data_IF_696461785367
#
_entry.id   IF_696461785367
#
_cell.length_a   1.000
_cell.length_b   1.000
_cell.length_c   1.000
_cell.angle_alpha   90.00
_cell.angle_beta   90.00
_cell.angle_gamma   90.00
#
_symmetry.space_group_name_H-M   'P 1'
#
loop_
_entity.id
_entity.type
_entity.pdbx_description
1 polymer ?
#
# COMPACT_ATOMS: atom_id res chain seq x y z
N UNK A 1 40.97 32.26 -45.18
CA UNK A 1 39.90 31.83 -45.31
C UNK A 1 39.59 30.68 -46.68
N UNK A 2 39.79 29.41 -45.70
CA UNK A 2 39.67 28.13 -46.28
C UNK A 2 39.09 27.38 -46.27
N UNK A 3 38.59 27.37 -47.30
CA UNK A 3 37.18 26.33 -47.64
C UNK A 3 37.96 24.59 -47.03
N UNK A 4 37.40 24.31 -46.65
CA UNK A 4 37.49 22.70 -46.43
C UNK A 4 36.24 22.15 -46.77
N UNK A 5 36.23 21.49 -47.97
CA UNK A 5 35.43 20.37 -48.51
C UNK A 5 35.26 19.02 -48.03
N UNK A 6 34.24 19.20 -47.50
CA UNK A 6 33.91 17.56 -47.18
C UNK A 6 33.54 16.66 -47.99
N UNK A 7 34.51 15.88 -48.64
CA UNK A 7 33.97 14.57 -49.67
C UNK A 7 33.26 13.49 -49.16
N UNK A 8 31.81 13.11 -49.55
CA UNK A 8 31.13 12.43 -49.13
C UNK A 8 30.96 11.11 -49.67
N UNK A 9 31.84 10.10 -49.13
CA UNK A 9 31.93 8.47 -50.07
C UNK A 9 30.82 8.64 -50.81
N UNK A 10 30.71 8.10 -51.73
CA UNK A 10 29.92 7.58 -53.14
C UNK A 10 29.67 6.15 -52.54
N UNK A 11 28.39 5.76 -51.66
CA UNK A 11 28.24 4.14 -51.82
C UNK A 11 27.63 3.36 -53.02
N UNK A 12 28.10 2.55 -53.43
CA UNK A 12 27.59 2.17 -54.69
C UNK A 12 26.06 1.25 -54.26
N UNK A 13 24.86 1.63 -55.21
CA UNK A 13 23.49 1.45 -54.81
C UNK A 13 23.16 -0.22 -54.59
N UNK A 14 24.07 -1.14 -55.07
CA UNK A 14 23.87 -2.36 -55.10
C UNK A 14 24.15 -3.20 -53.40
N UNK A 15 25.17 -2.24 -52.61
CA UNK A 15 25.21 -2.72 -51.13
C UNK A 15 23.98 -2.37 -50.35
N UNK A 16 23.19 -1.47 -51.06
CA UNK A 16 21.99 -0.25 -50.53
C UNK A 16 21.05 -1.43 -50.15
N UNK A 17 20.51 -2.42 -51.20
CA UNK A 17 19.58 -3.33 -51.81
C UNK A 17 19.97 -4.92 -50.83
N UNK A 18 20.90 -5.11 -50.58
CA UNK A 18 21.63 -6.22 -49.74
C UNK A 18 21.45 -5.80 -47.81
N UNK A 19 21.77 -4.76 -48.05
CA UNK A 19 21.80 -4.61 -46.08
C UNK A 19 19.79 -4.04 -45.73
N UNK A 20 19.55 -3.88 -46.96
CA UNK A 20 17.29 -3.85 -45.86
C UNK A 20 17.28 -5.16 -46.26
N UNK A 21 17.54 -6.29 -46.97
CA UNK A 21 17.09 -7.71 -46.68
C UNK A 21 17.76 -8.37 -45.53
N UNK A 22 18.38 -8.01 -44.98
CA UNK A 22 19.26 -8.10 -43.45
C UNK A 22 18.84 -7.69 -42.62
N UNK A 23 18.08 -6.43 -42.82
CA UNK A 23 17.38 -5.64 -41.52
C UNK A 23 16.13 -6.34 -41.35
N UNK A 24 15.29 -6.50 -42.80
CA UNK A 24 13.78 -6.98 -42.81
C UNK A 24 13.92 -8.36 -42.28
N UNK A 25 14.93 -9.41 -42.64
CA UNK A 25 15.00 -10.81 -41.76
C UNK A 25 15.28 -10.61 -39.96
N UNK A 26 15.91 -9.81 -39.68
CA UNK A 26 16.12 -9.50 -38.66
C UNK A 26 15.07 -8.88 -37.51
N UNK A 27 14.30 -8.16 -38.30
CA UNK A 27 13.11 -7.64 -37.52
C UNK A 27 11.75 -8.53 -37.67
N UNK A 28 11.93 -9.41 -38.66
CA UNK A 28 10.85 -10.40 -38.66
C UNK A 28 11.08 -11.59 -37.31
N UNK A 29 12.48 -12.10 -37.37
CA UNK A 29 13.18 -13.00 -36.21
C UNK A 29 12.68 -12.67 -34.91
N UNK A 30 13.57 -10.98 -34.71
CA UNK A 30 12.64 -10.34 -33.56
C UNK A 30 10.97 -10.34 -32.91
N UNK A 31 10.45 -10.16 -33.97
CA UNK A 31 8.89 -10.28 -33.86
C UNK A 31 8.46 -11.67 -33.44
N UNK A 32 9.00 -13.09 -33.88
CA UNK A 32 8.61 -14.31 -33.95
C UNK A 32 9.30 -14.63 -32.39
N UNK A 33 10.08 -14.23 -32.34
CA UNK A 33 10.68 -14.82 -30.75
C UNK A 33 10.09 -14.01 -29.55
N UNK A 34 9.73 -12.64 -29.75
CA UNK A 34 8.34 -11.88 -28.99
C UNK A 34 7.28 -12.70 -29.14
N UNK A 35 7.34 -12.89 -30.21
CA UNK A 35 5.89 -13.43 -29.89
C UNK A 35 5.37 -14.97 -29.42
N UNK A 36 6.91 -15.79 -29.53
CA UNK A 36 6.85 -16.94 -28.91
C UNK A 36 6.68 -16.36 -27.23
N UNK A 37 7.93 -15.50 -26.68
CA UNK A 37 7.94 -15.20 -25.54
C UNK A 37 6.41 -14.73 -24.82
N UNK A 38 5.60 -14.31 -25.48
CA UNK A 38 4.36 -13.96 -24.99
C UNK A 38 3.67 -14.77 -24.87
N UNK A 39 3.35 -15.73 -25.94
CA UNK A 39 3.06 -17.38 -25.84
C UNK A 39 3.49 -18.06 -24.89
N UNK A 40 4.36 -17.97 -24.17
CA UNK A 40 4.76 -18.65 -23.46
C UNK A 40 3.99 -17.76 -21.77
N UNK A 41 4.86 -16.77 -21.61
CA UNK A 41 3.82 -16.11 -20.68
C UNK A 41 2.98 -16.31 -20.21
N UNK A 42 1.93 -16.20 -21.57
CA UNK A 42 0.39 -15.98 -21.14
C UNK A 42 -0.43 -17.49 -20.73
N UNK A 43 0.39 -19.01 -20.83
CA UNK A 43 0.17 -20.07 -20.27
C UNK A 43 0.81 -19.96 -18.89
N UNK A 44 1.65 -18.93 -18.31
CA UNK A 44 1.91 -19.27 -17.10
C UNK A 44 0.60 -18.37 -15.78
N UNK A 45 0.13 -17.52 -16.46
CA UNK A 45 -1.19 -17.59 -15.61
C UNK A 45 -1.99 -18.12 -15.49
N UNK A 46 -1.72 -19.48 -15.43
CA UNK A 46 -2.56 -20.50 -13.92
C UNK A 46 -2.71 -19.55 -13.24
N UNK A 47 -4.01 -19.14 -13.20
CA UNK A 47 -5.02 -18.20 -12.29
C UNK A 47 -4.51 -19.53 -10.59
N UNK A 48 -2.98 -18.95 -10.42
CA UNK A 48 -3.04 -19.20 -8.44
C UNK A 48 -4.46 -18.01 -7.80
N UNK A 49 -5.67 -18.94 -8.14
CA UNK A 49 -6.05 -18.55 -7.34
C UNK A 49 -5.66 -18.82 -5.90
N UNK A 50 -5.10 -17.43 -5.39
CA UNK A 50 -4.67 -16.88 -4.24
C UNK A 50 -6.28 -17.30 -3.22
N UNK A 51 -6.35 -18.38 -3.01
CA UNK A 51 -7.67 -18.57 -2.16
C UNK A 51 -7.41 -17.65 -0.90
N UNK A 52 -8.01 -16.27 -1.06
CA UNK A 52 -7.94 -15.38 -0.10
C UNK A 52 -8.83 -16.10 0.82
N UNK A 53 -8.42 -17.02 1.98
CA UNK A 53 -9.44 -17.44 2.75
C UNK A 53 -10.18 -16.04 3.05
N UNK A 54 -11.21 -16.16 2.87
CA UNK A 54 -11.89 -15.09 3.93
C UNK A 54 -11.96 -16.23 5.16
N UNK A 55 -11.40 -16.28 5.93
CA UNK A 55 -11.51 -16.09 7.48
C UNK A 55 -12.09 -14.72 8.05
N UNK A 56 -13.48 -15.23 8.38
CA UNK A 56 -14.53 -14.14 8.23
C UNK A 56 -13.59 -13.44 9.22
N UNK A 57 -13.66 -12.09 8.55
CA UNK A 57 -12.94 -10.69 8.60
C UNK A 57 -13.83 -10.23 10.06
N UNK A 58 -14.87 -10.64 10.15
CA UNK A 58 -15.08 -9.67 11.68
C UNK A 58 -14.52 -9.84 13.04
N UNK A 59 -14.08 -11.02 13.23
CA UNK A 59 -13.32 -10.85 14.51
C UNK A 59 -12.25 -9.87 14.49
N UNK A 60 -11.42 -9.77 13.38
CA UNK A 60 -9.90 -8.98 13.76
C UNK A 60 -10.32 -7.61 13.42
N UNK A 61 -11.63 -7.34 13.20
CA UNK A 61 -12.32 -5.51 12.91
C UNK A 61 -13.57 -5.51 14.06
N UNK A 62 -13.22 -6.04 15.72
CA UNK A 62 -14.05 -5.92 16.48
C UNK A 62 -13.81 -5.09 17.21
N UNK A 63 -12.33 -4.65 17.78
CA UNK A 63 -12.15 -3.12 18.71
C UNK A 63 -12.99 -2.04 17.81
N UNK A 64 -14.05 -1.55 16.42
CA UNK A 64 -14.93 -1.15 16.30
C UNK A 64 -16.21 -1.93 16.29
N UNK A 65 -17.10 -1.60 16.93
CA UNK A 65 -18.35 -1.83 16.45
C UNK A 65 -19.34 -0.93 15.48
N UNK A 66 -20.29 -2.13 14.88
CA UNK A 66 -20.55 -1.02 13.85
C UNK A 66 -21.64 0.05 14.34
N UNK A 67 -21.97 -0.07 15.78
CA UNK A 67 -22.54 0.82 16.51
C UNK A 67 -21.90 2.15 16.43
N UNK A 68 -20.32 1.85 16.80
CA UNK A 68 -19.44 2.89 17.05
C UNK A 68 -18.93 3.65 15.54
N UNK A 69 -18.57 2.58 14.92
CA UNK A 69 -18.77 3.08 13.60
C UNK A 69 -19.83 3.90 12.72
N UNK A 70 -21.31 3.75 13.37
CA UNK A 70 -22.27 3.94 12.69
C UNK A 70 -22.55 5.62 13.05
N UNK A 71 -22.09 6.21 14.44
CA UNK A 71 -22.16 7.18 15.16
C UNK A 71 -21.10 7.76 14.44
N UNK A 72 -19.79 7.48 14.52
CA UNK A 72 -18.71 8.17 13.41
C UNK A 72 -18.87 8.76 12.34
N UNK A 73 -19.70 7.80 11.74
CA UNK A 73 -19.71 7.76 9.93
C UNK A 73 -21.23 8.82 9.53
N UNK A 74 -21.79 9.20 11.00
CA UNK A 74 -23.07 9.25 10.63
C UNK A 74 -24.11 9.20 9.68
N UNK A 75 -24.14 7.41 9.93
CA UNK A 75 -24.88 6.77 9.00
C UNK A 75 -26.01 5.70 9.66
N UNK A 76 -26.75 4.67 9.20
CA UNK A 76 -27.56 3.25 9.68
C UNK A 76 -26.61 2.46 10.01
N UNK A 77 -26.67 1.70 11.32
CA UNK A 77 -25.48 0.37 11.10
C UNK A 77 -25.81 -0.57 9.88
N UNK A 78 -27.06 -0.51 9.83
CA UNK A 78 -27.87 -1.43 8.70
C UNK A 78 -26.97 -1.01 6.88
N UNK A 79 -26.45 -0.13 7.03
CA UNK A 79 -25.63 0.67 6.04
C UNK A 79 -24.54 0.14 5.52
N UNK A 80 -24.01 -0.48 7.26
CA UNK A 80 -22.44 -0.82 7.13
C UNK A 80 -21.81 -2.12 6.72
N UNK A 81 -20.95 -1.98 6.00
CA UNK A 81 -19.76 -2.99 5.57
C UNK A 81 -18.58 -3.37 6.12
N UNK A 82 -18.02 -4.23 7.30
CA UNK A 82 -17.25 -4.55 7.80
C UNK A 82 -16.18 -5.48 6.61
N UNK A 83 -15.04 -5.10 6.65
CA UNK A 83 -14.13 -6.18 6.01
C UNK A 83 -12.68 -5.98 6.63
N UNK A 84 -11.93 -7.20 7.01
CA UNK A 84 -10.51 -7.09 7.05
C UNK A 84 -9.72 -7.85 6.03
N UNK A 85 -8.61 -7.36 6.02
CA UNK A 85 -7.31 -7.95 5.04
C UNK A 85 -6.08 -8.35 5.41
N UNK A 86 -5.20 -9.28 5.84
CA UNK A 86 -4.09 -9.34 6.01
C UNK A 86 -3.00 -8.71 5.28
N UNK A 87 -2.22 -8.08 5.90
CA UNK A 87 -1.37 -6.90 5.23
C UNK A 87 -0.41 -8.13 4.85
N UNK A 88 0.35 -7.91 3.50
CA UNK A 88 1.96 -9.11 2.90
C UNK A 88 2.99 -8.29 4.04
N UNK A 89 3.87 -9.12 4.77
CA UNK A 89 4.76 -8.97 5.81
C UNK A 89 5.89 -9.52 4.62
N UNK A 90 6.65 -8.93 4.79
CA UNK A 90 8.24 -9.05 3.89
C UNK A 90 8.44 -10.81 4.59
N UNK A 91 9.30 -11.44 3.82
CA UNK A 91 9.67 -12.76 4.21
C UNK A 91 10.97 -12.96 5.63
N UNK A 92 12.07 -11.60 5.19
CA UNK A 92 13.12 -11.30 6.37
C UNK A 92 11.99 -10.93 7.90
N UNK A 93 10.96 -10.39 7.58
CA UNK A 93 10.53 -10.02 8.69
C UNK A 93 9.59 -10.86 9.43
N UNK A 94 9.12 -12.10 8.66
CA UNK A 94 8.33 -13.25 9.39
C UNK A 94 9.17 -14.33 9.75
N UNK A 95 10.73 -14.39 9.63
CA UNK A 95 12.12 -15.07 9.66
C UNK A 95 12.25 -14.25 10.79
N UNK A 96 12.28 -13.18 11.18
CA UNK A 96 12.50 -12.20 12.73
C UNK A 96 11.78 -12.66 13.50
N UNK A 97 10.48 -12.68 13.11
CA UNK A 97 9.35 -12.86 14.24
C UNK A 97 8.99 -11.54 14.64
N UNK A 98 9.19 -10.43 13.96
CA UNK A 98 9.12 -9.11 14.39
C UNK A 98 7.32 -9.11 14.92
N UNK A 99 6.42 -9.13 14.00
CA UNK A 99 5.00 -9.18 14.69
C UNK A 99 4.78 -10.85 15.41
N UNK A 100 3.69 -10.60 16.29
CA UNK A 100 2.98 -11.49 17.36
C UNK A 100 1.98 -11.33 16.72
N UNK A 101 1.15 -11.20 15.53
CA UNK A 101 0.08 -11.57 15.12
C UNK A 101 -0.08 -10.51 13.36
N UNK A 102 0.19 -11.54 12.61
CA UNK A 102 0.34 -10.60 11.14
C UNK A 102 -0.92 -9.22 10.73
N UNK A 103 0.08 -8.39 10.89
CA UNK A 103 -0.71 -7.18 10.98
C UNK A 103 -1.92 -7.06 9.35
N UNK A 104 -2.96 -6.30 10.15
CA UNK A 104 -3.99 -6.38 9.13
C UNK A 104 -4.63 -4.73 9.70
N UNK A 105 -5.28 -4.86 8.14
CA UNK A 105 -6.21 -3.50 7.87
C UNK A 105 -7.73 -3.65 7.84
N UNK A 106 -7.93 -2.83 8.52
CA UNK A 106 -9.65 -3.22 8.59
C UNK A 106 -10.09 -1.80 7.96
N UNK A 107 -11.30 -2.10 7.97
CA UNK A 107 -12.03 -1.51 6.54
C UNK A 107 -13.64 -1.40 6.82
N UNK A 108 -14.47 0.01 7.54
CA UNK A 108 -16.04 -0.22 7.64
C UNK A 108 -16.27 0.84 6.86
N UNK A 109 -17.18 0.88 6.13
CA UNK A 109 -17.13 2.00 5.11
C UNK A 109 -19.20 1.69 4.85
N UNK A 110 -19.51 2.75 4.26
CA UNK A 110 -21.37 2.76 4.34
C UNK A 110 -21.37 2.37 2.98
N UNK A 111 -22.51 1.01 2.47
CA UNK A 111 -22.77 0.58 1.80
C UNK A 111 -23.53 2.04 0.46
N UNK A 112 -24.33 2.66 0.66
CA UNK A 112 -24.78 4.06 0.24
C UNK A 112 -23.74 5.26 -0.08
N UNK A 113 -23.09 5.09 1.02
CA UNK A 113 -21.65 6.45 0.30
C UNK A 113 -20.35 5.98 0.69
N UNK A 114 -20.00 5.28 -0.58
CA UNK A 114 -18.43 4.95 -0.53
C UNK A 114 -17.28 6.33 0.27
N UNK A 115 -17.28 7.42 0.24
CA UNK A 115 -16.64 8.38 0.74
C UNK A 115 -16.99 8.44 2.88
N UNK A 116 -17.92 7.59 2.90
CA UNK A 116 -18.15 7.55 5.02
C UNK A 116 -17.51 6.06 4.32
N UNK A 117 -16.17 6.25 5.33
CA UNK A 117 -15.38 4.89 5.88
C UNK A 117 -14.44 5.16 7.20
N UNK A 118 -14.23 4.20 7.27
CA UNK A 118 -13.38 4.17 8.56
C UNK A 118 -12.18 3.18 7.87
N UNK A 119 -10.90 3.47 7.73
CA UNK A 119 -10.15 2.74 7.62
C UNK A 119 -8.90 2.60 8.63
N UNK A 120 -8.53 1.42 9.21
CA UNK A 120 -7.01 1.47 10.24
C UNK A 120 -6.32 0.25 9.90
N UNK A 121 -4.82 0.46 10.28
CA UNK A 121 -4.06 -0.59 10.35
C UNK A 121 -3.55 -1.21 11.57
N UNK A 122 -3.54 -2.45 12.44
CA UNK A 122 -2.95 -2.25 13.72
C UNK A 122 -1.91 -3.71 13.13
N UNK A 123 -0.93 -2.72 13.85
CA UNK A 123 0.41 -3.88 13.79
C UNK A 123 0.61 -4.44 15.64
N UNK A 124 0.77 -5.76 15.51
CA UNK A 124 1.25 -6.12 17.31
C UNK A 124 2.46 -7.13 16.80
N UNK A 125 3.36 -6.16 17.55
CA UNK A 125 5.19 -6.40 17.80
C UNK A 125 5.04 -7.43 18.72
N UNK A 126 6.16 -8.10 18.80
CA UNK A 126 6.71 -9.46 19.65
C UNK A 126 7.09 -8.82 21.09
N UNK A 127 7.24 -7.26 21.06
CA UNK A 127 7.70 -6.78 21.80
C UNK A 127 7.92 -5.21 21.82
N UNK A 128 7.35 -4.40 23.19
CA UNK A 128 7.33 -3.08 22.90
C UNK A 128 8.91 -2.14 22.66
N UNK A 129 9.76 -2.64 22.41
CA UNK A 129 11.28 -2.37 22.01
C UNK A 129 10.99 -2.45 20.34
N UNK A 130 10.44 -3.06 19.62
CA UNK A 130 10.24 -3.37 18.47
C UNK A 130 9.42 -2.30 18.19
N UNK A 131 7.83 -2.61 18.85
CA UNK A 131 6.71 -1.34 18.63
C UNK A 131 7.52 0.14 18.10
N UNK A 132 8.52 0.70 19.48
CA UNK A 132 8.99 1.88 19.34
C UNK A 132 9.74 2.45 18.62
N UNK A 133 10.82 0.98 17.82
CA UNK A 133 11.73 1.41 16.54
C UNK A 133 10.76 1.51 15.19
N UNK A 134 9.74 0.79 15.11
CA UNK A 134 8.58 1.03 13.99
C UNK A 134 8.09 1.85 13.73
N UNK A 135 7.30 2.25 14.83
CA UNK A 135 6.61 3.91 15.40
C UNK A 135 7.67 5.18 15.02
N UNK A 136 8.89 5.25 15.39
CA UNK A 136 9.94 5.98 15.26
C UNK A 136 10.21 6.28 13.76
N UNK A 137 10.21 4.94 13.41
CA UNK A 137 10.56 5.08 11.64
C UNK A 137 9.38 5.39 10.74
N UNK A 138 8.28 4.99 11.03
CA UNK A 138 7.12 5.66 10.41
C UNK A 138 6.94 6.96 10.69
N UNK A 139 7.07 7.73 12.03
CA UNK A 139 7.16 8.96 12.12
C UNK A 139 8.46 10.14 11.33
N UNK A 140 10.04 9.57 11.71
CA UNK A 140 10.77 10.42 10.57
C UNK A 140 10.58 10.40 9.29
N UNK A 141 9.59 8.95 8.85
CA UNK A 141 9.24 8.91 7.03
C UNK A 141 8.11 9.97 7.01
N UNK A 142 7.55 10.05 7.40
CA UNK A 142 6.48 11.29 7.46
C UNK A 142 7.08 12.81 7.69
N UNK A 143 7.95 13.02 8.81
CA UNK A 143 9.00 14.23 8.93
C UNK A 143 9.40 14.45 7.01
N UNK A 144 9.74 13.62 6.73
CA UNK A 144 10.68 13.77 5.26
C UNK A 144 9.40 14.57 4.00
N UNK A 145 7.95 14.15 4.59
CA UNK A 145 6.87 14.45 3.46
C UNK A 145 6.11 15.21 3.66
N UNK A 146 6.03 16.06 5.11
CA UNK A 146 5.10 16.37 5.73
C UNK A 146 4.92 16.77 7.22
N UNK A 147 4.19 17.95 7.48
CA UNK A 147 4.58 18.03 8.95
C UNK A 147 3.72 17.15 10.12
N UNK A 148 4.34 16.87 11.02
CA UNK A 148 4.03 16.08 11.97
C UNK A 148 3.84 17.01 12.88
N UNK A 149 2.62 16.65 13.98
CA UNK A 149 2.21 17.05 14.91
C UNK A 149 2.19 16.09 16.39
N UNK A 150 2.48 16.14 17.16
CA UNK A 150 2.87 14.92 18.22
C UNK A 150 1.14 15.40 19.22
N UNK A 151 0.24 14.40 19.29
CA UNK A 151 -1.13 14.07 19.62
C UNK A 151 -0.90 14.13 21.00
N UNK A 152 -1.27 14.72 22.07
CA UNK A 152 -1.28 14.33 23.59
C UNK A 152 -2.55 13.42 24.04
N UNK A 153 -2.29 12.48 25.04
CA UNK A 153 -3.43 11.59 25.41
C UNK A 153 -4.07 10.71 24.84
N UNK A 154 -3.08 10.07 24.10
CA UNK A 154 -3.37 8.86 23.22
C UNK A 154 -2.52 8.01 23.10
N UNK A 155 -2.45 6.67 23.93
CA UNK A 155 -1.53 5.91 24.03
C UNK A 155 -0.41 6.31 24.89
N UNK A 156 0.69 5.62 24.51
CA UNK A 156 2.07 5.94 25.59
C UNK A 156 2.65 7.07 24.32
N UNK A 157 2.52 7.39 22.75
CA UNK A 157 2.29 8.60 22.22
C UNK A 157 2.01 8.20 21.17
N UNK A 158 1.47 9.45 20.28
CA UNK A 158 0.58 9.64 19.16
C UNK A 158 1.11 11.25 18.28
N UNK A 159 0.96 10.42 16.92
CA UNK A 159 1.47 12.12 16.04
C UNK A 159 0.36 12.25 14.78
N UNK A 160 0.28 12.93 14.75
CA UNK A 160 -0.90 13.19 13.14
C UNK A 160 -0.24 13.96 12.08
N UNK A 161 -0.31 13.25 11.12
CA UNK A 161 0.20 13.94 9.77
C UNK A 161 -1.32 14.62 8.89
N UNK A 162 -1.23 15.52 8.54
CA UNK A 162 -1.83 16.85 8.07
C UNK A 162 -1.55 17.12 7.19
N UNK A 163 -2.04 17.20 5.54
CA UNK A 163 -1.87 17.93 4.27
C UNK A 163 -3.21 17.97 3.78
N UNK A 164 -3.10 18.78 2.84
CA UNK A 164 -4.19 18.96 1.87
C UNK A 164 -4.79 17.54 1.26
N UNK A 165 -3.52 16.49 1.08
CA UNK A 165 -3.60 15.23 -0.01
C UNK A 165 -4.02 14.15 1.23
N UNK A 166 -3.35 13.87 2.24
CA UNK A 166 -3.53 12.88 3.19
C UNK A 166 -3.64 13.41 4.88
N UNK A 167 -4.51 12.64 6.02
CA UNK A 167 -4.39 12.79 6.84
C UNK A 167 -4.31 11.47 7.47
N UNK A 168 -3.56 11.20 8.14
CA UNK A 168 -3.08 9.45 9.59
C UNK A 168 -2.72 10.45 10.57
N UNK A 169 -3.54 9.51 11.75
CA UNK A 169 -2.79 10.01 12.91
C UNK A 169 -2.47 7.67 13.47
N UNK A 170 -1.48 8.25 13.53
CA UNK A 170 -0.65 6.80 14.25
C UNK A 170 -0.49 7.16 15.68
N UNK A 171 -0.67 5.77 16.57
CA UNK A 171 -0.12 5.71 17.91
C UNK A 171 0.22 4.58 18.64
N UNK A 172 1.14 4.71 19.47
CA UNK A 172 1.91 3.48 20.27
C UNK A 172 1.31 3.34 21.93
N UNK A 173 1.14 1.64 21.98
CA UNK A 173 0.92 1.60 23.12
C UNK A 173 1.36 0.51 23.28
N UNK A 174 1.91 0.28 23.93
CA UNK A 174 3.27 -0.67 24.29
C UNK A 174 3.90 -1.97 23.29
N UNK A 175 3.17 -2.93 22.79
CA UNK A 175 3.43 -3.63 21.77
C UNK A 175 3.14 -3.15 20.43
N UNK A 176 1.92 -2.79 20.51
CA UNK A 176 0.94 -2.03 19.60
C UNK A 176 0.98 -0.85 18.71
N UNK A 177 0.75 -0.91 17.72
CA UNK A 177 0.97 0.26 16.49
C UNK A 177 -0.43 0.82 15.95
N UNK A 178 -1.22 1.65 15.76
CA UNK A 178 -2.37 1.95 15.12
C UNK A 178 -2.32 3.54 14.28
N UNK A 179 -2.41 2.94 12.92
CA UNK A 179 -2.65 3.74 11.85
C UNK A 179 -3.49 4.02 11.51
N UNK A 180 -4.32 5.05 11.38
CA UNK A 180 -5.90 5.40 11.39
C UNK A 180 -5.43 6.36 9.56
N UNK A 181 -5.93 5.65 8.73
CA UNK A 181 -6.04 6.16 7.35
C UNK A 181 -7.17 7.07 7.36
N UNK A 182 -8.43 6.90 7.43
CA UNK A 182 -9.78 7.76 7.21
C UNK A 182 -10.43 7.47 8.71
N UNK A 183 -11.68 8.47 8.59
CA UNK A 183 -11.80 9.68 7.89
C UNK A 183 -10.79 10.45 8.12
N UNK A 184 -10.80 11.53 6.94
CA UNK A 184 -10.07 12.94 7.35
C UNK A 184 -10.46 13.68 7.95
N UNK A 185 -10.02 12.95 9.57
CA UNK A 185 -10.72 14.22 10.67
C UNK A 185 -9.72 14.17 11.50
N UNK A 186 -9.20 15.24 12.40
CA UNK A 186 -8.69 14.61 13.38
C UNK A 186 -9.08 14.64 14.64
N UNK A 187 -10.72 14.80 14.91
CA UNK A 187 -10.91 14.89 15.84
C UNK A 187 -11.63 13.09 15.83
N UNK A 188 -12.25 12.93 14.72
CA UNK A 188 -12.49 11.49 14.22
C UNK A 188 -11.24 10.38 14.62
N UNK A 189 -10.23 10.47 13.91
CA UNK A 189 -8.75 10.17 14.34
C UNK A 189 -8.98 9.68 15.63
N UNK A 190 -8.57 10.77 16.27
CA UNK A 190 -8.34 10.19 17.69
C UNK A 190 -9.25 9.44 18.35
N UNK A 191 -10.87 9.79 18.23
CA UNK A 191 -11.87 8.98 18.73
C UNK A 191 -11.81 7.52 18.32
N UNK A 192 -11.35 7.11 17.04
CA UNK A 192 -11.22 6.15 16.60
C UNK A 192 -9.78 5.05 17.35
N UNK A 193 -8.83 5.93 17.02
CA UNK A 193 -7.78 5.24 18.10
C UNK A 193 -7.97 4.68 19.25
N UNK A 194 -8.54 5.89 19.71
CA UNK A 194 -9.59 5.65 21.84
C UNK A 194 -10.16 4.07 21.59
N UNK A 195 -11.06 4.02 20.76
CA UNK A 195 -12.36 3.08 20.92
C UNK A 195 -11.46 1.42 20.39
N UNK A 196 -10.01 1.67 19.52
CA UNK A 196 -9.35 0.67 19.38
C UNK A 196 -8.42 0.03 20.67
N UNK A 197 -7.46 1.19 21.03
CA UNK A 197 -6.64 1.65 22.14
C UNK A 197 -6.97 0.75 23.47
N UNK A 198 -8.22 0.39 23.96
CA UNK A 198 -9.11 0.76 24.77
C UNK A 198 -9.42 -1.12 25.00
N UNK A 199 -9.08 -1.54 23.72
CA UNK A 199 -9.39 -3.22 23.80
C UNK A 199 -8.42 -4.06 23.72
N UNK A 200 -7.18 -3.36 23.71
CA UNK A 200 -5.70 -4.21 24.18
C UNK A 200 -5.19 -3.26 25.66
#
# INVERSE_FOLDING_TARGET
MLLVGTLVPHVPKQRRKKMGNIMKLKRLFRLTTILILFLNLGMLCTSSKILATETDGTSRCSSITLENAATILVVSTDDLQKSSRDLMVSPEDLEKKIYKIQPYNCTIRSKSNFLKLITYVTYVYNNPGKARIEFDKMQKNFESLSKVDVVPDIGDEAFWVGDNRFQRMVAIKGDIVIDVLSPKDFNLQKQIIRLILDKF
#
